data_IF_407639970430
#
_entry.id   IF_407639970430
#
_cell.length_a   1.000
_cell.length_b   1.000
_cell.length_c   1.000
_cell.angle_alpha   90.00
_cell.angle_beta   90.00
_cell.angle_gamma   90.00
#
_symmetry.space_group_name_H-M   'P 1'
#
loop_
_entity.id
_entity.type
_entity.pdbx_description
1 polymer ?
#
# COMPACT_ATOMS: atom_id res chain seq x y z
N UNK A 1 13.31 47.69 -48.73
CA UNK A 1 13.92 46.12 -49.17
C UNK A 1 14.43 45.48 -48.14
N UNK A 2 13.92 44.77 -47.42
CA UNK A 2 14.63 43.75 -46.74
C UNK A 2 15.84 44.50 -45.64
N UNK A 3 16.79 43.49 -45.00
CA UNK A 3 15.72 42.79 -43.35
C UNK A 3 17.01 43.12 -42.47
N UNK A 4 16.07 43.55 -41.62
CA UNK A 4 16.55 43.16 -39.89
C UNK A 4 16.23 41.77 -39.84
N UNK A 5 17.21 40.56 -39.43
CA UNK A 5 17.01 39.19 -38.96
C UNK A 5 17.27 39.53 -37.24
N UNK A 6 16.03 39.50 -36.71
CA UNK A 6 15.81 39.31 -35.52
C UNK A 6 16.22 38.33 -35.37
N UNK A 7 17.52 37.84 -34.60
CA UNK A 7 17.65 36.65 -33.32
C UNK A 7 16.71 36.81 -32.45
N UNK A 8 15.60 36.01 -32.44
CA UNK A 8 14.88 35.05 -31.76
C UNK A 8 15.42 33.83 -31.58
N UNK A 9 15.60 33.29 -30.63
CA UNK A 9 16.49 32.31 -29.80
C UNK A 9 14.53 31.17 -29.73
N UNK A 10 14.12 30.57 -30.91
CA UNK A 10 13.44 29.36 -30.08
C UNK A 10 13.73 28.64 -29.50
N UNK A 11 13.27 29.17 -28.41
CA UNK A 11 14.14 28.35 -26.99
C UNK A 11 12.55 27.36 -27.04
N UNK A 12 12.00 26.20 -27.84
CA UNK A 12 11.15 25.48 -27.54
C UNK A 12 10.54 24.56 -26.30
N UNK A 13 10.10 25.30 -25.79
CA UNK A 13 9.46 24.55 -24.33
C UNK A 13 8.27 23.32 -24.52
N UNK A 14 9.37 22.26 -24.57
CA UNK A 14 8.15 21.15 -24.72
C UNK A 14 9.89 19.82 -24.53
N UNK A 15 10.21 19.66 -23.16
CA UNK A 15 11.04 18.51 -22.72
C UNK A 15 11.44 18.59 -21.92
N UNK A 16 10.19 19.01 -20.80
CA UNK A 16 10.40 19.08 -19.26
C UNK A 16 9.57 18.56 -18.34
N UNK A 17 8.91 17.62 -19.30
CA UNK A 17 7.34 16.97 -18.14
C UNK A 17 7.85 15.76 -18.23
N UNK A 18 8.36 15.06 -19.43
CA UNK A 18 8.41 13.32 -19.29
C UNK A 18 9.79 12.74 -18.51
N UNK A 19 10.80 13.55 -18.34
CA UNK A 19 11.65 13.45 -17.45
C UNK A 19 11.25 13.50 -15.93
N UNK A 20 10.86 14.40 -14.95
CA UNK A 20 9.71 14.46 -13.99
C UNK A 20 9.16 13.09 -13.91
N UNK A 21 8.34 12.51 -14.28
CA UNK A 21 6.92 11.95 -14.79
C UNK A 21 7.74 10.15 -14.77
N UNK A 22 9.27 9.99 -15.03
CA UNK A 22 9.70 8.80 -15.41
C UNK A 22 10.51 8.58 -13.79
N UNK A 23 11.06 9.77 -13.30
CA UNK A 23 11.70 9.70 -11.91
C UNK A 23 10.74 9.50 -10.90
N UNK A 24 9.54 9.92 -11.04
CA UNK A 24 8.87 10.42 -9.97
C UNK A 24 8.13 8.43 -9.94
N UNK A 25 8.02 8.05 -11.13
CA UNK A 25 7.70 6.83 -11.17
C UNK A 25 8.61 5.51 -10.77
N UNK A 26 9.78 6.13 -10.84
CA UNK A 26 10.56 4.78 -10.73
C UNK A 26 11.13 4.77 -9.19
N UNK A 27 10.97 6.15 -8.45
CA UNK A 27 10.80 6.45 -7.17
C UNK A 27 9.79 5.44 -6.30
N UNK A 28 8.28 5.76 -6.70
CA UNK A 28 7.33 5.28 -6.23
C UNK A 28 6.95 3.00 -6.86
N UNK A 29 8.05 3.01 -7.62
CA UNK A 29 8.17 1.50 -8.08
C UNK A 29 9.33 1.17 -6.72
N UNK A 30 10.43 1.81 -6.45
CA UNK A 30 11.21 1.50 -5.24
C UNK A 30 10.50 1.36 -4.32
N UNK A 31 9.52 2.36 -3.69
CA UNK A 31 9.03 2.38 -2.67
C UNK A 31 8.08 1.22 -2.17
N UNK A 32 7.72 0.42 -3.11
CA UNK A 32 6.74 -0.25 -3.50
C UNK A 32 7.23 -1.87 -3.50
N UNK A 33 8.49 -1.44 -3.99
CA UNK A 33 9.37 -3.18 -3.86
C UNK A 33 9.84 -3.09 -2.17
N UNK A 34 9.97 -1.66 -1.28
CA UNK A 34 10.66 -1.93 -0.45
C UNK A 34 9.28 -2.39 0.53
N UNK A 35 8.35 -1.81 0.42
CA UNK A 35 6.84 -2.16 1.33
C UNK A 35 6.39 -3.29 1.12
N UNK A 36 6.64 -4.03 -0.09
CA UNK A 36 6.97 -5.84 -0.54
C UNK A 36 7.39 -6.39 0.53
N UNK A 37 9.00 -6.06 0.43
CA UNK A 37 9.97 -6.59 1.11
C UNK A 37 9.18 -6.84 2.92
N UNK A 38 9.09 -5.65 3.22
CA UNK A 38 8.89 -5.31 4.68
C UNK A 38 7.58 -5.99 5.12
N UNK A 39 6.61 -6.06 4.24
CA UNK A 39 5.15 -7.07 4.76
C UNK A 39 5.78 -8.49 4.25
N UNK A 40 6.36 -9.01 3.63
CA UNK A 40 7.13 -10.26 3.94
C UNK A 40 7.27 -10.97 4.89
N UNK A 41 8.77 -9.74 5.18
CA UNK A 41 9.54 -9.96 6.67
C UNK A 41 8.65 -10.00 7.74
N UNK A 42 7.84 -9.12 7.65
CA UNK A 42 6.73 -9.34 8.55
C UNK A 42 6.12 -10.94 8.60
N UNK A 43 5.28 -10.92 8.14
CA UNK A 43 4.37 -12.22 7.57
C UNK A 43 5.03 -13.54 8.17
N UNK A 44 6.79 -13.63 7.62
CA UNK A 44 7.53 -14.53 7.84
C UNK A 44 7.69 -14.15 9.05
N UNK A 45 7.68 -13.31 9.88
CA UNK A 45 8.33 -13.51 11.24
C UNK A 45 6.79 -13.70 12.21
N UNK A 46 6.03 -13.11 11.86
CA UNK A 46 4.55 -13.75 12.62
C UNK A 46 4.30 -15.35 12.95
N UNK A 47 4.33 -15.77 11.33
CA UNK A 47 4.57 -17.43 11.27
C UNK A 47 5.54 -18.07 12.40
N UNK A 48 6.82 -17.54 11.82
CA UNK A 48 7.64 -18.48 12.30
C UNK A 48 8.00 -18.38 14.50
N UNK A 49 7.90 -16.96 14.78
CA UNK A 49 8.22 -16.43 15.92
C UNK A 49 6.86 -16.14 17.07
N UNK A 50 5.29 -15.92 16.40
CA UNK A 50 4.65 -15.52 16.92
C UNK A 50 3.89 -16.76 17.00
N UNK A 51 3.07 -17.36 16.00
CA UNK A 51 2.10 -18.18 15.86
C UNK A 51 2.96 -19.75 16.32
N UNK A 52 3.73 -19.85 15.66
CA UNK A 52 4.43 -21.29 16.23
C UNK A 52 5.36 -21.53 16.93
N UNK A 53 5.84 -20.65 17.90
CA UNK A 53 6.14 -20.67 19.27
C UNK A 53 5.15 -20.18 20.12
N UNK A 54 3.79 -20.06 20.02
CA UNK A 54 2.71 -20.39 21.57
C UNK A 54 2.18 -21.58 21.33
N UNK A 55 1.67 -21.96 19.89
CA UNK A 55 1.41 -23.34 19.54
C UNK A 55 2.53 -24.51 20.15
N UNK A 56 3.44 -24.25 19.70
CA UNK A 56 4.18 -25.38 20.18
C UNK A 56 4.49 -25.43 21.22
N UNK A 57 4.62 -24.31 22.40
CA UNK A 57 4.87 -24.49 23.98
C UNK A 57 3.56 -25.28 24.39
N UNK A 58 2.75 -24.29 23.99
CA UNK A 58 1.36 -25.49 23.96
C UNK A 58 1.06 -26.92 24.24
N UNK A 59 1.68 -27.17 22.72
CA UNK A 59 1.82 -28.73 21.90
C UNK A 59 2.89 -29.32 22.93
N UNK A 60 4.12 -29.09 23.70
CA UNK A 60 5.24 -29.38 24.29
C UNK A 60 3.93 -30.37 25.58
N UNK A 61 3.86 -28.47 26.58
CA UNK A 61 2.66 -29.05 27.59
C UNK A 61 2.09 -30.34 27.80
N UNK A 62 1.42 -30.24 26.25
CA UNK A 62 0.00 -31.48 26.26
C UNK A 62 0.92 -32.93 25.90
N UNK A 63 2.20 -33.12 25.46
CA UNK A 63 2.45 -34.13 25.12
C UNK A 63 3.27 -34.53 26.30
N UNK A 64 3.62 -33.50 27.15
CA UNK A 64 4.63 -33.63 28.86
C UNK A 64 3.13 -34.13 30.09
N UNK A 65 1.85 -34.56 29.13
CA UNK A 65 1.11 -34.30 29.94
C UNK A 65 0.67 -33.90 31.05
N UNK A 66 0.87 -32.24 31.24
CA UNK A 66 0.31 -31.33 31.72
C UNK A 66 -0.68 -30.46 31.02
N UNK A 67 -1.50 -29.54 31.82
CA UNK A 67 -2.99 -28.90 31.58
C UNK A 67 -2.30 -27.48 31.25
N UNK A 68 -2.96 -27.27 30.13
CA UNK A 68 -2.79 -25.80 29.36
C UNK A 68 -2.88 -24.62 30.73
N UNK A 69 -2.35 -23.85 30.61
CA UNK A 69 -2.25 -22.63 31.53
C UNK A 69 -3.39 -21.56 31.20
N UNK A 70 -4.00 -20.86 31.99
CA UNK A 70 -4.25 -19.42 31.28
C UNK A 70 -3.42 -19.19 30.31
N UNK A 71 -2.17 -18.55 30.68
CA UNK A 71 -0.85 -17.89 29.88
C UNK A 71 -0.88 -18.22 28.57
N UNK A 72 -0.76 -20.08 28.91
CA UNK A 72 -0.74 -20.46 27.47
C UNK A 72 -1.91 -20.38 26.39
N UNK A 73 -2.86 -20.31 26.99
CA UNK A 73 -4.09 -20.34 26.19
C UNK A 73 -4.34 -18.58 25.42
N UNK A 74 -3.86 -17.56 26.36
CA UNK A 74 -4.21 -16.14 26.19
C UNK A 74 -2.84 -15.63 24.91
N UNK A 75 -1.70 -16.46 25.48
CA UNK A 75 -0.47 -16.60 24.28
C UNK A 75 -0.77 -17.31 22.74
N UNK A 76 -1.29 -18.32 22.88
CA UNK A 76 -1.99 -18.58 21.99
C UNK A 76 -3.11 -17.39 21.15
N UNK A 77 -3.93 -17.09 21.60
CA UNK A 77 -4.48 -16.08 21.53
C UNK A 77 -4.49 -14.57 21.02
N UNK A 78 -3.43 -14.51 21.49
CA UNK A 78 -2.52 -12.93 21.02
C UNK A 78 -1.99 -13.39 19.73
N UNK A 79 -1.48 -14.06 19.32
CA UNK A 79 -0.47 -14.85 18.54
C UNK A 79 -1.34 -15.37 17.54
N UNK A 80 -2.69 -15.55 17.37
CA UNK A 80 -4.07 -15.84 15.94
C UNK A 80 -4.41 -14.26 15.51
N UNK A 81 -4.49 -13.19 17.10
CA UNK A 81 -4.72 -11.76 16.55
C UNK A 81 -4.14 -11.29 16.04
N UNK A 82 -2.47 -11.73 16.18
CA UNK A 82 -1.45 -10.54 15.53
C UNK A 82 -1.46 -11.41 13.95
N UNK A 83 -1.73 -12.71 14.08
CA UNK A 83 -1.61 -13.22 12.56
C UNK A 83 -3.13 -12.99 11.62
N UNK A 84 -4.12 -12.34 12.39
CA UNK A 84 -5.26 -11.78 11.76
C UNK A 84 -5.10 -10.39 11.20
N UNK A 85 -4.25 -9.58 12.29
CA UNK A 85 -4.03 -8.36 11.57
C UNK A 85 -2.66 -8.71 10.43
N UNK A 86 -2.28 -9.28 10.30
CA UNK A 86 -1.30 -9.48 9.10
C UNK A 86 -1.48 -9.91 8.00
N UNK A 87 -2.76 -10.50 8.29
CA UNK A 87 -3.58 -10.84 7.21
C UNK A 87 -4.21 -9.75 6.52
N UNK A 88 -4.51 -9.19 7.69
CA UNK A 88 -5.92 -8.01 6.91
C UNK A 88 -4.61 -6.90 6.50
N UNK A 89 -3.41 -6.71 6.49
CA UNK A 89 -2.56 -5.95 5.87
C UNK A 89 -2.49 -6.39 4.66
N UNK A 90 -2.04 -7.61 4.49
CA UNK A 90 -1.69 -8.22 3.16
C UNK A 90 -2.94 -8.22 2.19
N UNK A 91 -3.93 -8.54 2.95
CA UNK A 91 -5.41 -8.11 1.70
C UNK A 91 -5.01 -7.03 1.75
N UNK A 92 -5.01 -5.44 2.39
CA UNK A 92 -4.88 -3.92 2.17
C UNK A 92 -4.30 -3.96 0.81
N UNK A 93 -3.11 -4.81 0.49
CA UNK A 93 -2.26 -4.66 -0.68
C UNK A 93 -2.62 -5.62 -1.82
N UNK A 94 -3.84 -6.65 -1.96
CA UNK A 94 -4.65 -7.47 -2.68
C UNK A 94 -5.66 -6.29 -3.85
N UNK A 95 -5.59 -6.34 -5.19
CA UNK A 95 -6.22 -5.37 -6.06
C UNK A 95 -7.78 -5.78 -5.65
N UNK A 96 -7.61 -7.67 -5.42
CA UNK A 96 -9.24 -7.87 -5.31
C UNK A 96 -9.81 -7.67 -3.62
N UNK A 97 -9.12 -7.33 -2.88
CA UNK A 97 -9.30 -6.85 -1.62
C UNK A 97 -9.15 -5.47 -0.79
N UNK A 98 -8.38 -4.92 -1.89
CA UNK A 98 -8.00 -3.19 -1.48
C UNK A 98 -9.30 -2.59 -0.96
N UNK A 99 -9.97 -2.04 -0.64
CA UNK A 99 -11.24 -0.74 -0.24
C UNK A 99 -10.67 -0.01 -1.74
N UNK A 100 -11.46 -0.06 -2.84
CA UNK A 100 -10.75 1.05 -3.58
C UNK A 100 -11.42 2.29 -2.59
N UNK A 101 -9.63 2.82 -2.55
CA UNK A 101 -9.48 3.91 -1.66
C UNK A 101 -10.46 5.03 -2.48
N UNK A 102 -10.84 5.45 -1.20
CA UNK A 102 -11.89 6.69 -1.41
C UNK A 102 -11.12 7.98 -2.58
N UNK A 103 -12.36 7.88 -3.60
CA UNK A 103 -11.83 8.74 -4.72
C UNK A 103 -12.18 10.25 -3.64
N UNK A 104 -12.61 10.37 -2.63
CA UNK A 104 -13.08 11.83 -2.45
C UNK A 104 -11.71 12.16 -1.24
N UNK A 105 -10.87 10.98 -1.07
CA UNK A 105 -9.55 11.63 0.19
C UNK A 105 -8.50 11.70 -1.02
N UNK A 106 -8.45 11.74 -2.56
CA UNK A 106 -7.66 12.09 -3.08
C UNK A 106 -7.74 13.60 -3.56
N UNK A 107 -9.06 14.01 -3.67
CA UNK A 107 -10.00 15.23 -3.70
C UNK A 107 -9.84 16.20 -3.07
N UNK A 108 -9.36 17.71 -3.03
CA UNK A 108 -9.58 18.46 -2.29
C UNK A 108 -10.74 19.65 -2.92
N UNK A 109 -11.44 20.20 -2.17
CA UNK A 109 -13.00 20.65 -2.68
C UNK A 109 -12.97 21.26 -3.99
N UNK A 110 -11.74 21.75 -4.45
CA UNK A 110 -12.19 22.27 -6.04
C UNK A 110 -12.12 21.25 -6.97
N UNK A 111 -11.41 19.85 -6.68
CA UNK A 111 -11.17 18.65 -7.34
C UNK A 111 -12.44 17.42 -7.27
N UNK A 112 -13.22 17.97 -6.45
CA UNK A 112 -14.37 17.13 -5.88
C UNK A 112 -15.37 18.31 -6.73
N UNK A 113 -16.08 19.53 -7.01
CA UNK A 113 -16.29 20.09 -7.98
C UNK A 113 -16.48 19.89 -8.90
N UNK A 114 -15.10 19.99 -9.64
CA UNK A 114 -15.32 19.86 -11.15
C UNK A 114 -15.19 18.22 -11.78
N UNK A 115 -14.96 17.43 -10.89
CA UNK A 115 -15.81 15.67 -11.13
C UNK A 115 -16.94 15.82 -10.82
N UNK A 116 -17.82 16.67 -9.99
CA UNK A 116 -19.21 16.68 -9.88
C UNK A 116 -19.56 17.26 -11.25
N UNK A 117 -19.33 18.13 -11.80
CA UNK A 117 -19.82 18.80 -13.20
C UNK A 117 -19.64 17.97 -14.66
N UNK A 118 -18.54 17.46 -14.39
CA UNK A 118 -17.94 16.58 -15.45
C UNK A 118 -19.54 15.39 -15.39
N UNK A 119 -19.06 14.59 -14.45
CA UNK A 119 -20.26 13.72 -14.44
C UNK A 119 -21.66 14.09 -14.58
N UNK A 120 -22.16 15.21 -13.87
CA UNK A 120 -23.31 16.05 -14.71
C UNK A 120 -23.57 16.19 -15.97
N UNK A 121 -22.57 16.30 -16.66
CA UNK A 121 -22.18 17.24 -17.93
C UNK A 121 -22.49 15.52 -18.74
N UNK A 122 -22.25 14.46 -18.70
CA UNK A 122 -22.00 13.31 -18.89
C UNK A 122 -23.54 12.68 -19.13
N UNK A 123 -24.07 12.72 -18.04
CA UNK A 123 -25.71 12.29 -17.70
C UNK A 123 -27.20 13.43 -18.89
N UNK A 124 -26.35 14.45 -18.86
CA UNK A 124 -27.28 15.34 -19.63
C UNK A 124 -27.58 14.88 -21.51
N UNK A 125 -26.32 14.05 -21.68
CA UNK A 125 -26.13 13.16 -23.18
C UNK A 125 -27.38 12.49 -23.22
#
# INVERSE_FOLDING_TARGET
MQSESENRASTTPGEADDADSEQSDAIVGTWEEIGRELLCARLERIREETVRDAFRQATSRISDGDELTEDDIDAMYRAIQEAKRATEMAAGTSPETAPFPDRWGFLNEDGREAYLEEVERRRGH
#
